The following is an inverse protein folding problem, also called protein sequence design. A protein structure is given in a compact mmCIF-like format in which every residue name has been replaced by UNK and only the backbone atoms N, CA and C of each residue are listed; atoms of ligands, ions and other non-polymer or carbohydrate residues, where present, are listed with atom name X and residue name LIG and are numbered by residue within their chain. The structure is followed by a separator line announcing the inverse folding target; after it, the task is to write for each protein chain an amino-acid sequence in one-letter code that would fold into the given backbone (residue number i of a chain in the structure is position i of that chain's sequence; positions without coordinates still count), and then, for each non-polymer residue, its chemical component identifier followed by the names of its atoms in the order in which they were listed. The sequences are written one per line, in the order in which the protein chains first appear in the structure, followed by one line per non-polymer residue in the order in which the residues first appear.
data_IF_254120606069
#
_entry.id   IF_254120606069
#
_cell.length_a   1.000
_cell.length_b   1.000
_cell.length_c   1.000
_cell.angle_alpha   90.00
_cell.angle_beta   90.00
_cell.angle_gamma   90.00
#
_symmetry.space_group_name_H-M   'P 1'
#
loop_
_entity.id
_entity.type
_entity.pdbx_description
1 polymer ?
#
# COMPACT_ATOMS: atom_id res chain seq x y z
N UNK A 1 -1.70 -1.91 10.29
CA UNK A 1 -0.92 -2.83 9.24
C UNK A 1 -0.30 -1.92 7.99
N UNK A 2 -0.86 -1.12 7.50
CA UNK A 2 -0.46 -0.79 6.04
C UNK A 2 0.77 0.36 6.37
N UNK A 3 1.30 0.89 7.80
CA UNK A 3 2.28 1.49 8.00
C UNK A 3 3.40 0.66 8.24
N UNK A 4 3.09 -0.98 8.97
CA UNK A 4 4.10 -1.46 8.93
C UNK A 4 4.72 -2.38 7.68
N UNK A 5 3.40 -2.02 6.52
CA UNK A 5 3.52 -3.20 5.09
C UNK A 5 4.97 -1.64 4.54
N UNK A 6 4.36 -0.92 4.96
CA UNK A 6 5.41 0.67 4.00
C UNK A 6 6.91 0.63 4.82
N UNK A 7 7.12 -0.08 5.87
CA UNK A 7 8.11 0.65 6.68
C UNK A 7 9.47 -0.78 6.13
N UNK A 8 8.51 -1.90 6.05
CA UNK A 8 9.87 -3.05 5.53
C UNK A 8 9.30 -2.63 4.26
N UNK A 9 8.60 -2.07 3.48
CA UNK A 9 8.70 -1.82 1.51
C UNK A 9 8.94 -0.52 1.30
N UNK A 10 9.50 0.28 2.03
CA UNK A 10 10.74 1.42 2.32
C UNK A 10 11.72 1.31 2.02
N UNK A 11 12.66 2.44 1.84
CA UNK A 11 14.21 2.54 1.54
C UNK A 11 15.03 2.68 2.97
N UNK A 12 13.99 2.86 3.95
CA UNK A 12 14.36 3.00 5.42
C UNK A 12 14.98 2.12 6.04
N UNK A 13 14.15 1.22 5.87
CA UNK A 13 14.79 -0.19 6.74
C UNK A 13 15.01 -1.40 6.38
N UNK A 14 15.03 -1.52 4.78
CA UNK A 14 15.61 -3.16 4.09
C UNK A 14 16.83 -3.09 3.25
N UNK A 15 17.44 -3.99 2.93
CA UNK A 15 18.21 -4.38 2.13
C UNK A 15 17.29 -4.11 0.85
N UNK A 16 18.01 -2.87 -0.08
CA UNK A 16 18.10 -2.59 -1.05
C UNK A 16 17.57 -3.11 -1.78
N UNK A 17 18.79 -3.55 -2.47
CA UNK A 17 19.19 -4.51 -3.36
C UNK A 17 18.29 -6.22 -3.44
N UNK A 18 18.12 -6.56 -2.63
CA UNK A 18 16.95 -7.87 -2.07
C UNK A 18 15.82 -7.58 -2.14
N UNK A 19 15.33 -6.10 -2.26
CA UNK A 19 13.58 -5.68 -2.22
C UNK A 19 13.16 -5.75 -3.37
N UNK A 20 11.94 -6.78 -4.14
CA UNK A 20 11.09 -6.90 -5.40
C UNK A 20 9.89 -5.78 -4.57
N UNK A 21 9.34 -5.62 -3.78
CA UNK A 21 8.54 -4.22 -3.74
C UNK A 21 8.91 -3.25 -3.26
N UNK A 22 8.38 -2.47 -3.29
CA UNK A 22 8.94 -0.90 -2.68
C UNK A 22 8.06 -0.24 -3.09
N UNK A 23 7.28 0.67 -2.10
CA UNK A 23 6.22 1.11 -2.14
C UNK A 23 6.23 3.18 -1.61
N UNK A 24 5.29 3.67 -1.98
CA UNK A 24 5.29 4.84 -1.17
C UNK A 24 3.82 4.81 -0.31
N UNK A 25 3.50 5.45 0.67
CA UNK A 25 2.02 5.42 0.88
C UNK A 25 2.30 7.10 1.43
N UNK A 26 0.92 7.54 1.77
CA UNK A 26 -0.09 8.49 2.09
C UNK A 26 -1.38 8.57 3.06
N UNK A 27 -1.43 9.41 4.84
CA UNK A 27 -2.32 9.20 5.16
C UNK A 27 -3.96 10.37 4.93
N UNK A 28 -4.91 10.10 4.57
CA UNK A 28 -6.16 10.75 4.13
C UNK A 28 -6.10 10.66 5.60
N UNK A 29 -6.41 12.42 6.01
CA UNK A 29 -7.11 12.91 7.52
C UNK A 29 -8.07 13.30 7.47
N UNK A 30 -8.95 13.35 8.42
CA UNK A 30 -10.52 14.65 8.15
C UNK A 30 -10.27 15.31 8.02
N UNK A 31 -9.39 16.05 8.79
CA UNK A 31 -9.13 17.53 8.08
C UNK A 31 -8.54 17.93 6.99
N UNK A 32 -7.51 16.86 5.99
CA UNK A 32 -7.54 17.27 4.48
C UNK A 32 -8.62 16.95 3.66
N UNK A 33 -9.07 16.21 4.13
CA UNK A 33 -10.19 14.98 2.95
C UNK A 33 -11.84 15.08 3.59
N UNK A 34 -12.01 15.47 4.72
CA UNK A 34 -13.17 15.61 5.17
C UNK A 34 -13.65 14.15 5.38
N UNK A 35 -15.04 14.04 5.05
CA UNK A 35 -16.01 12.79 4.53
C UNK A 35 -15.60 12.27 3.52
N UNK A 36 -15.11 12.48 2.16
CA UNK A 36 -14.38 12.44 1.07
C UNK A 36 -13.96 10.34 1.33
N UNK A 37 -13.17 9.89 1.84
CA UNK A 37 -12.91 8.21 1.73
C UNK A 37 -14.03 7.50 2.90
N UNK A 38 -15.16 8.37 2.83
CA UNK A 38 -16.42 7.32 3.55
C UNK A 38 -17.02 6.28 2.82
N UNK A 39 -17.37 6.40 1.30
CA UNK A 39 -17.49 5.35 0.68
C UNK A 39 -16.59 4.45 -0.10
N UNK A 40 -15.33 4.88 0.07
CA UNK A 40 -13.93 3.94 -0.27
C UNK A 40 -14.24 2.56 1.03
N UNK A 41 -13.73 3.05 2.59
CA UNK A 41 -13.58 2.55 3.45
C UNK A 41 -14.95 2.03 3.48
N UNK A 42 -16.08 1.69 3.18
CA UNK A 42 -17.59 1.36 3.11
C UNK A 42 -17.30 -0.14 2.31
N UNK A 43 -16.62 0.28 1.72
CA UNK A 43 -16.51 -0.53 0.13
C UNK A 43 -14.98 -1.66 0.50
N UNK A 44 -15.05 -1.33 1.62
CA UNK A 44 -13.54 -2.69 2.29
C UNK A 44 -14.49 -3.14 3.38
N UNK A 45 -15.35 -2.83 3.68
CA UNK A 45 -15.86 -3.88 4.71
C UNK A 45 -15.53 -2.73 6.64
N UNK A 46 -14.98 -1.37 6.26
CA UNK A 46 -15.21 -0.38 7.33
C UNK A 46 -16.20 0.50 7.48
N UNK A 47 -16.71 0.67 8.55
CA UNK A 47 -17.84 1.62 8.87
C UNK A 47 -17.53 2.91 9.15
N UNK A 48 -18.86 4.13 9.00
CA UNK A 48 -18.34 5.22 8.99
C UNK A 48 -17.96 5.35 10.38
N UNK A 49 -18.45 4.62 11.36
CA UNK A 49 -18.52 4.97 12.87
C UNK A 49 -16.73 4.29 12.98
N UNK A 50 -16.20 3.43 12.52
CA UNK A 50 -14.78 3.71 12.44
C UNK A 50 -13.84 4.62 11.90
N UNK A 51 -14.64 5.60 10.12
CA UNK A 51 -13.99 6.92 10.16
C UNK A 51 -13.88 7.76 11.10
N UNK A 52 -15.40 7.91 11.58
CA UNK A 52 -15.27 8.88 12.52
C UNK A 52 -14.30 8.67 14.26
N UNK A 53 -13.75 7.76 14.45
CA UNK A 53 -13.46 7.67 16.01
C UNK A 53 -11.70 7.38 15.18
N UNK A 54 -11.51 6.94 14.14
CA UNK A 54 -10.18 7.19 13.87
C UNK A 54 -9.40 8.26 12.90
N UNK A 55 -10.62 9.23 12.02
CA UNK A 55 -10.05 10.19 11.29
C UNK A 55 -9.52 10.44 10.57
N UNK A 56 -8.66 9.11 10.62
CA UNK A 56 -7.00 8.77 9.09
C UNK A 56 -7.47 7.43 8.35
N UNK A 57 -6.97 7.91 7.45
CA UNK A 57 -6.51 6.39 6.54
C UNK A 57 -5.01 6.49 5.93
N UNK A 58 -4.66 5.50 6.24
CA UNK A 58 -2.98 4.82 5.31
C UNK A 58 -2.86 4.13 4.64
N UNK A 59 -2.57 4.72 3.32
CA UNK A 59 -2.98 3.97 1.94
C UNK A 59 -1.13 3.71 1.82
N UNK A 60 -1.56 2.30 0.60
CA UNK A 60 -0.21 2.63 -0.03
C UNK A 60 -0.18 2.93 -1.28
N UNK A 61 0.84 3.23 -2.13
CA UNK A 61 0.39 4.65 -2.93
C UNK A 61 1.62 4.32 -4.16
N UNK A 62 1.44 4.27 -5.57
CA UNK A 62 2.40 3.98 -6.43
C UNK A 62 1.76 5.03 -7.51
N UNK A 63 3.11 5.58 -8.37
CA UNK A 63 2.54 6.28 -9.64
C UNK A 63 3.94 6.02 -10.21
N UNK A 64 2.99 5.42 -11.55
CA UNK A 64 3.50 4.51 -11.89
C UNK A 64 3.81 5.44 -13.66
N UNK A 65 5.12 6.21 -13.11
CA UNK A 65 5.76 7.27 -14.15
C UNK A 65 6.78 6.30 -15.11
N UNK A 66 6.80 4.68 -15.11
CA UNK A 66 7.89 3.91 -16.08
C UNK A 66 6.99 3.56 -16.90
N UNK A 67 7.77 3.78 -18.29
CA UNK A 67 7.29 3.42 -19.21
C UNK A 67 7.26 1.58 -19.39
N UNK A 68 8.08 0.92 -19.37
CA UNK A 68 8.26 0.02 -19.55
C UNK A 68 7.12 -0.87 -19.14
N UNK A 69 6.37 -0.79 -18.17
CA UNK A 69 4.88 -1.45 -17.60
C UNK A 69 3.90 -1.77 -18.69
N UNK A 70 4.62 -1.00 -20.30
CA UNK A 70 3.09 -1.31 -21.19
C UNK A 70 3.35 -2.44 -22.00
N UNK A 71 4.50 -3.38 -21.94
CA UNK A 71 4.39 -4.10 -22.36
C UNK A 71 3.90 -6.04 -21.71
N UNK A 72 2.62 -6.80 -21.96
CA UNK A 72 2.11 -7.55 -21.18
C UNK A 72 2.82 -8.31 -20.48
N UNK A 73 4.07 -8.71 -21.16
CA UNK A 73 5.07 -10.08 -20.65
C UNK A 73 5.95 -9.14 -19.47
N UNK A 74 6.12 -8.18 -19.96
CA UNK A 74 7.11 -7.38 -18.77
C UNK A 74 6.28 -7.43 -17.49
N UNK A 75 4.76 -6.95 -17.59
CA UNK A 75 3.94 -6.61 -16.40
C UNK A 75 3.60 -7.80 -15.97
N UNK A 76 3.14 -9.08 -16.83
CA UNK A 76 2.91 -10.17 -15.89
C UNK A 76 4.41 -10.83 -15.39
N UNK A 77 5.31 -10.46 -15.89
CA UNK A 77 6.74 -11.15 -14.95
C UNK A 77 6.70 -10.34 -13.50
N UNK A 78 7.13 -9.08 -13.44
CA UNK A 78 6.82 -7.93 -12.54
C UNK A 78 5.56 -7.74 -11.46
N UNK A 79 4.68 -7.85 -11.73
CA UNK A 79 3.09 -8.03 -10.56
C UNK A 79 3.35 -9.69 -10.20
N UNK A 80 3.66 -10.75 -10.77
CA UNK A 80 3.75 -12.01 -10.11
C UNK A 80 4.62 -11.91 -8.60
N UNK A 81 6.11 -11.32 -9.29
CA UNK A 81 7.10 -11.07 -8.13
C UNK A 81 6.62 -10.33 -7.09
N UNK A 82 5.88 -8.84 -7.35
CA UNK A 82 5.40 -7.92 -6.51
C UNK A 82 4.65 -8.88 -5.73
N UNK A 83 3.65 -9.86 -6.12
CA UNK A 83 2.82 -10.30 -5.22
C UNK A 83 3.21 -11.06 -3.99
N UNK A 84 4.29 -12.23 -4.72
CA UNK A 84 5.04 -12.92 -4.00
C UNK A 84 6.01 -12.14 -2.86
N UNK A 85 6.43 -10.85 -3.02
CA UNK A 85 7.20 -9.94 -2.09
C UNK A 85 6.18 -9.92 -0.75
N UNK A 86 5.35 -8.84 -1.72
CA UNK A 86 4.28 -8.80 -0.75
C UNK A 86 3.62 -9.30 0.25
N UNK A 87 3.41 -11.40 -0.09
CA UNK A 87 2.97 -12.45 0.86
C UNK A 87 3.94 -11.94 1.60
N UNK A 88 5.21 -12.31 1.27
CA UNK A 88 6.35 -12.20 2.04
C UNK A 88 6.48 -11.77 3.46
N UNK A 89 6.39 -10.23 2.69
CA UNK A 89 6.30 -9.24 4.02
C UNK A 89 5.25 -9.51 5.24
N UNK A 90 3.22 -9.40 4.45
CA UNK A 90 2.85 -10.06 5.43
C UNK A 90 2.70 -11.02 6.02
N UNK A 91 3.62 -11.99 5.77
CA UNK A 91 4.02 -12.96 6.68
C UNK A 91 4.81 -12.80 7.77
N UNK A 92 5.69 -11.99 7.40
CA UNK A 92 6.89 -11.25 8.73
C UNK A 92 6.48 -10.86 9.57
N UNK A 93 5.31 -9.61 9.02
CA UNK A 93 4.22 -8.61 9.55
C UNK A 93 3.19 -9.12 10.54
N UNK A 94 2.41 -10.37 10.25
CA UNK A 94 1.66 -10.89 10.65
C UNK A 94 2.22 -12.25 12.30
N UNK A 95 3.25 -12.86 11.97
CA UNK A 95 3.93 -13.89 12.50
C UNK A 95 4.81 -13.26 14.11
#
# INVERSE_FOLDING_TARGET
LNEKMFDRSSYMDGDVYGERFITSHTTFTQEDYGDSPIRFIERMGLSKEEWQKEQQITLLRAAIMTPYLNDDRIFNFYTKEIAKAMEKKLNEIIK
#
